data_IF_458832309754
#
_entry.id   IF_458832309754
#
_cell.length_a   1.000
_cell.length_b   1.000
_cell.length_c   1.000
_cell.angle_alpha   90.00
_cell.angle_beta   90.00
_cell.angle_gamma   90.00
#
_symmetry.space_group_name_H-M   'P 1'
#
loop_
_entity.id
_entity.type
_entity.pdbx_description
1 polymer ?
#
# COMPACT_ATOMS: atom_id res chain seq x y z
N UNK A 1 4.28 -5.41 -4.32
CA UNK A 1 5.11 -4.65 -3.07
C UNK A 1 6.47 -4.95 -3.99
N UNK A 2 7.54 -3.75 -3.96
CA UNK A 2 9.12 -3.71 -4.18
C UNK A 2 9.74 -2.79 -2.46
N UNK A 3 10.64 -3.43 -2.63
CA UNK A 3 11.79 -2.94 -1.23
C UNK A 3 13.34 -2.86 -1.96
N UNK A 4 13.62 -1.41 -2.06
CA UNK A 4 14.93 -1.34 -2.53
C UNK A 4 16.04 -0.17 -1.77
N UNK A 5 16.26 -0.95 -0.85
CA UNK A 5 16.99 -0.33 0.40
C UNK A 5 16.29 0.22 0.67
N UNK A 6 16.37 1.77 0.89
CA UNK A 6 15.09 2.74 1.56
C UNK A 6 13.69 2.93 1.22
N UNK A 7 14.15 2.65 -0.23
CA UNK A 7 12.56 2.45 -1.40
C UNK A 7 11.55 1.64 -0.67
N UNK A 8 10.08 1.83 -0.82
CA UNK A 8 9.65 0.91 -0.64
C UNK A 8 8.34 1.23 -2.08
N UNK A 9 8.26 1.08 -2.61
CA UNK A 9 7.26 0.74 -3.86
C UNK A 9 5.96 -0.26 -3.37
N UNK A 10 4.69 0.64 -3.63
CA UNK A 10 3.26 -0.27 -3.75
C UNK A 10 2.34 0.40 -4.37
N UNK A 11 1.29 -0.53 -4.70
CA UNK A 11 -0.02 0.04 -5.60
C UNK A 11 -0.60 1.07 -5.31
N UNK A 12 -1.18 1.99 -5.70
CA UNK A 12 -2.24 3.17 -5.20
C UNK A 12 -3.46 2.18 -4.84
N UNK A 13 -3.71 1.57 -5.26
CA UNK A 13 -4.68 0.43 -4.91
C UNK A 13 -5.67 0.13 -3.28
N UNK A 14 -4.49 -0.22 -3.55
CA UNK A 14 -4.45 -0.42 -1.56
C UNK A 14 -4.35 0.84 -0.62
N UNK A 15 -5.20 0.78 0.56
CA UNK A 15 -5.66 1.33 1.81
C UNK A 15 -4.28 1.39 2.36
N UNK A 16 -3.28 2.47 2.85
CA UNK A 16 -2.45 2.60 3.22
C UNK A 16 -1.94 3.50 4.42
N UNK A 17 -1.31 3.88 5.29
CA UNK A 17 -0.59 5.13 5.57
C UNK A 17 0.58 4.71 5.85
N UNK A 18 1.51 5.58 5.78
CA UNK A 18 2.87 5.68 5.87
C UNK A 18 3.46 6.93 6.52
N UNK A 19 4.58 6.91 7.19
CA UNK A 19 5.38 8.03 7.31
C UNK A 19 6.62 7.77 6.81
N UNK A 20 6.93 8.47 6.14
CA UNK A 20 8.05 8.43 5.00
C UNK A 20 8.08 9.45 4.18
N UNK A 21 8.35 9.45 3.27
CA UNK A 21 9.24 10.55 2.37
C UNK A 21 8.54 9.87 1.41
N UNK A 22 7.37 10.41 0.51
CA UNK A 22 6.97 10.14 -0.93
C UNK A 22 7.71 11.24 -1.69
N UNK A 23 8.84 9.95 -2.53
CA UNK A 23 9.53 10.37 -3.58
C UNK A 23 9.36 10.41 -5.20
N UNK A 24 8.17 9.35 -5.00
CA UNK A 24 7.73 8.78 -6.76
C UNK A 24 6.42 8.37 -6.60
N UNK A 25 5.31 9.40 -7.38
CA UNK A 25 3.97 8.70 -7.82
C UNK A 25 3.69 8.69 -9.41
N UNK A 26 3.70 7.17 -9.85
CA UNK A 26 3.31 7.28 -11.03
C UNK A 26 1.43 6.75 -11.40
N UNK A 27 1.22 6.64 -12.19
CA UNK A 27 -0.43 5.90 -12.71
C UNK A 27 -0.29 4.19 -11.80
N UNK A 28 -0.79 4.13 -10.51
CA UNK A 28 -0.92 3.21 -10.24
C UNK A 28 -0.03 2.48 -9.36
N UNK A 29 1.15 3.35 -8.88
CA UNK A 29 1.80 3.37 -7.70
C UNK A 29 2.60 4.25 -7.05
N UNK A 30 2.87 3.72 -5.81
CA UNK A 30 3.71 5.17 -5.14
C UNK A 30 5.15 4.57 -4.40
N UNK A 31 5.96 5.09 -4.48
CA UNK A 31 7.44 5.16 -4.01
C UNK A 31 7.24 6.09 -3.20
N UNK A 32 8.04 5.30 -1.80
CA UNK A 32 7.98 6.51 -0.57
C UNK A 32 9.54 5.68 -0.44
N UNK A 33 10.34 6.69 0.49
CA UNK A 33 11.59 6.65 0.70
C UNK A 33 11.76 6.67 2.51
N UNK A 34 11.89 6.07 3.30
CA UNK A 34 12.51 6.23 4.56
C UNK A 34 13.12 7.30 5.42
N UNK A 35 12.79 7.99 5.73
CA UNK A 35 13.56 9.55 6.38
C UNK A 35 14.52 9.09 7.50
N UNK A 36 13.97 8.36 8.33
CA UNK A 36 14.52 8.36 9.71
C UNK A 36 14.22 6.25 10.10
N UNK A 37 14.08 6.07 11.43
CA UNK A 37 13.78 5.24 11.92
C UNK A 37 12.50 5.22 12.44
N UNK A 38 11.83 6.06 13.09
CA UNK A 38 9.99 6.45 12.93
C UNK A 38 9.23 6.17 11.62
N UNK A 39 10.26 5.46 10.41
CA UNK A 39 9.50 5.31 8.78
C UNK A 39 8.19 4.20 9.46
N UNK A 40 7.35 4.26 8.86
CA UNK A 40 6.55 2.84 9.18
C UNK A 40 5.30 3.02 8.07
N UNK A 41 5.18 1.83 7.19
CA UNK A 41 3.70 2.05 6.40
C UNK A 41 3.20 0.55 6.85
N UNK A 42 1.87 1.23 7.24
CA UNK A 42 0.86 0.49 7.27
C UNK A 42 -0.18 0.03 6.66
N UNK A 43 -0.44 -1.16 6.21
CA UNK A 43 -1.42 -1.89 5.17
C UNK A 43 -2.73 -1.89 5.62
N UNK A 44 -3.70 -1.30 5.68
CA UNK A 44 -4.82 -2.24 6.35
C UNK A 44 -5.66 -2.63 4.94
N UNK A 45 -6.62 -3.06 5.31
CA UNK A 45 -7.51 -4.14 4.89
C UNK A 45 -8.81 -3.59 4.77
N UNK A 46 -9.79 -3.66 3.80
CA UNK A 46 -10.88 -3.23 3.17
C UNK A 46 -11.67 -3.18 4.25
N UNK A 47 -11.34 -3.38 5.54
CA UNK A 47 -12.80 -4.40 6.55
C UNK A 47 -11.87 -4.05 8.14
N UNK A 48 -11.47 -2.26 7.55
CA UNK A 48 -10.57 -1.68 8.38
C UNK A 48 -9.71 -1.79 9.48
N UNK A 49 -9.24 -3.28 9.48
CA UNK A 49 -8.20 -4.30 10.11
C UNK A 49 -6.75 -3.84 9.61
N UNK A 50 -6.01 -3.37 10.61
CA UNK A 50 -4.41 -3.70 9.78
C UNK A 50 -4.25 -4.91 9.35
N UNK A 51 -3.37 -5.44 8.24
CA UNK A 51 -3.62 -6.53 7.68
C UNK A 51 -1.64 -6.75 7.62
N UNK A 52 -1.11 -5.10 7.50
CA UNK A 52 0.63 -5.71 7.68
C UNK A 52 0.89 -4.13 8.82
N UNK A 53 1.91 -4.57 9.10
CA UNK A 53 2.72 -2.77 9.78
C UNK A 53 4.46 -3.32 9.19
N UNK A 54 4.74 -2.59 8.25
CA UNK A 54 6.42 -2.42 7.72
C UNK A 54 6.93 -1.22 8.53
N UNK A 55 8.31 -1.33 9.35
CA UNK A 55 8.53 -0.42 9.97
C UNK A 55 10.32 -0.23 9.46
N UNK A 56 11.14 0.36 9.12
CA UNK A 56 12.31 0.92 8.98
C UNK A 56 13.38 0.78 9.91
N UNK A 57 14.06 -0.42 9.71
CA UNK A 57 14.78 -0.84 10.49
C UNK A 57 16.18 -1.44 10.27
N UNK A 58 17.58 -1.08 10.67
CA UNK A 58 18.79 -1.55 10.16
C UNK A 58 18.76 -1.26 8.61
N UNK A 59 18.49 0.10 7.86
CA UNK A 59 18.17 0.37 6.78
C UNK A 59 17.67 -0.50 5.69
N UNK A 60 16.70 -1.22 6.25
CA UNK A 60 15.93 -2.02 5.36
C UNK A 60 14.42 -1.71 5.98
N UNK A 61 13.69 -1.78 4.97
CA UNK A 61 12.26 -2.00 5.18
C UNK A 61 12.00 -3.80 5.62
N UNK A 62 11.47 -3.85 7.06
CA UNK A 62 11.03 -5.47 7.57
C UNK A 62 9.20 -5.09 8.28
N UNK A 63 9.09 -6.72 7.98
CA UNK A 63 7.70 -6.43 9.46
C UNK A 63 7.88 -6.19 10.25
N UNK A 64 6.77 -5.87 10.98
CA UNK A 64 6.71 -5.57 12.65
C UNK A 64 6.77 -6.73 13.67
N UNK A 65 5.66 -7.29 12.79
CA UNK A 65 5.58 -8.62 13.66
C UNK A 65 6.40 -9.61 13.86
N UNK A 66 7.09 -9.99 12.73
CA UNK A 66 8.54 -11.03 12.05
C UNK A 66 9.76 -10.68 12.23
N UNK A 67 9.89 -9.28 12.37
CA UNK A 67 11.23 -8.49 12.05
C UNK A 67 11.90 -9.45 11.26
N UNK A 68 11.35 -9.70 9.50
CA UNK A 68 11.80 -10.28 8.22
C UNK A 68 11.69 -8.96 7.60
N UNK A 69 12.79 -9.12 6.56
CA UNK A 69 13.01 -8.18 5.53
C UNK A 69 11.82 -8.61 4.45
N UNK A 70 11.04 -7.88 4.03
CA UNK A 70 9.69 -8.19 2.51
C UNK A 70 10.74 -9.16 1.93
N UNK A 71 9.49 -10.25 2.22
CA UNK A 71 9.65 -10.98 0.93
C UNK A 71 8.66 -11.43 0.45
N UNK A 72 8.15 -10.67 -0.65
CA UNK A 72 6.69 -10.12 -0.85
C UNK A 72 5.71 -10.26 -0.47
N UNK A 73 5.29 -9.40 -0.50
CA UNK A 73 3.08 -9.26 0.17
C UNK A 73 3.01 -9.66 -1.19
N UNK A 74 2.08 -10.84 -0.83
CA UNK A 74 0.76 -10.93 -1.73
C UNK A 74 -0.35 -10.94 -1.11
N UNK A 75 -0.79 -9.75 -2.09
CA UNK A 75 -2.20 -8.83 -1.62
C UNK A 75 -3.17 -10.07 -1.87
N UNK A 76 -3.02 -11.59 -2.96
CA UNK A 76 -3.97 -12.13 -3.04
C UNK A 76 -4.28 -12.67 -1.76
N UNK A 77 -3.64 -13.04 -1.22
CA UNK A 77 -3.03 -13.68 0.22
C UNK A 77 -3.82 -13.16 1.09
N UNK A 78 -4.26 -11.96 1.41
CA UNK A 78 -4.79 -11.13 1.77
C UNK A 78 -6.83 -10.80 1.16
N UNK A 79 -6.91 -11.22 0.45
CA UNK A 79 -7.78 -11.21 -0.66
C UNK A 79 -8.45 -9.51 -0.95
N UNK A 80 -6.93 -8.77 -1.26
CA UNK A 80 -6.42 -7.16 -1.81
C UNK A 80 -6.68 -7.08 -2.62
N UNK A 81 -5.90 -8.27 -3.73
CA UNK A 81 -6.07 -8.57 -5.60
C UNK A 81 -7.42 -7.93 -5.85
N UNK A 82 -8.36 -7.87 -5.68
CA UNK A 82 -9.82 -7.76 -6.21
C UNK A 82 -9.99 -6.07 -6.13
N UNK A 83 -9.18 -5.71 -5.06
CA UNK A 83 -9.49 -3.94 -4.32
C UNK A 83 -8.69 -3.18 -5.61
N UNK A 84 -7.55 -4.05 -6.63
CA UNK A 84 -6.85 -3.25 -7.57
C UNK A 84 -7.57 -2.60 -8.49
N UNK A 85 -8.93 -2.81 -8.55
CA UNK A 85 -10.04 -2.35 -9.77
C UNK A 85 -10.94 -1.30 -9.19
N UNK A 86 -11.01 -1.14 -7.59
CA UNK A 86 -12.54 -0.23 -7.35
C UNK A 86 -11.88 1.07 -7.65
N UNK A 87 -10.98 1.86 -7.76
CA UNK A 87 -10.34 2.69 -7.68
C UNK A 87 -10.76 3.50 -9.53
N UNK A 88 -12.20 2.68 -10.04
CA UNK A 88 -12.28 3.10 -11.23
C UNK A 88 -13.41 3.43 -11.11
N UNK A 89 -14.01 4.56 -10.43
CA UNK A 89 -15.22 5.42 -10.86
C UNK A 89 -16.11 4.86 -11.75
N UNK A 90 -16.88 4.18 -11.52
CA UNK A 90 -18.46 3.83 -12.28
C UNK A 90 -19.03 5.09 -11.80
N UNK A 91 -18.69 6.29 -12.76
CA UNK A 91 -19.42 6.75 -12.79
C UNK A 91 -20.82 6.77 -13.48
N UNK A 92 -21.83 6.33 -12.34
CA UNK A 92 -22.98 5.93 -12.55
C UNK A 92 -23.64 6.99 -13.04
N UNK A 93 -23.61 7.22 -14.65
CA UNK A 93 -24.71 7.80 -15.03
C UNK A 93 -26.10 7.46 -14.47
N UNK A 94 -26.75 9.15 -14.29
CA UNK A 94 -28.22 8.83 -13.38
C UNK A 94 -28.90 8.46 -14.19
N UNK A 95 -29.82 7.45 -13.69
CA UNK A 95 -31.04 6.60 -14.97
C UNK A 95 -31.81 7.61 -15.55
N UNK A 96 -31.44 7.95 -16.83
CA UNK A 96 -32.31 8.72 -17.65
C UNK A 96 -33.67 8.09 -17.61
N UNK A 97 -34.45 8.78 -17.25
CA UNK A 97 -36.36 8.69 -17.40
C UNK A 97 -36.63 8.94 -18.49
N UNK A 98 -37.00 8.09 -19.43
CA UNK A 98 -37.63 8.16 -20.64
C UNK A 98 -38.91 8.70 -20.29
N UNK A 99 -39.44 9.87 -20.53
CA UNK A 99 -41.17 10.83 -20.97
C UNK A 99 -41.19 10.00 -22.24
#
# INVERSE_FOLDING_TARGET
>A
MKIDGKQLTFPKSISVKYSAKLIKEVDGEITIEAEDEESYLKVFTPFRGVAKLYVFENECWVDAETSQPFSGFDLSALGLDQFGELGKDEETEPPKIIT
#
